data_IF_514284309308
#
_entry.id   IF_514284309308
#
_cell.length_a   1.000
_cell.length_b   1.000
_cell.length_c   1.000
_cell.angle_alpha   90.00
_cell.angle_beta   90.00
_cell.angle_gamma   90.00
#
_symmetry.space_group_name_H-M   'P 1'
#
loop_
_entity.id
_entity.type
_entity.pdbx_description
1 polymer ?
#
# COMPACT_ATOMS: atom_id res chain seq x y z
N UNK A 1 -15.21 -3.24 4.62
CA UNK A 1 -13.80 -3.80 5.54
C UNK A 1 -13.03 -3.55 4.54
N UNK A 2 -11.96 -3.72 4.76
CA UNK A 2 -10.34 -4.15 3.90
C UNK A 2 -9.88 -5.55 4.33
N UNK A 3 -9.92 -6.21 3.05
CA UNK A 3 -9.43 -7.69 3.68
C UNK A 3 -7.63 -7.64 3.99
N UNK A 4 -7.55 -8.92 4.71
CA UNK A 4 -6.22 -8.77 5.33
C UNK A 4 -5.10 -8.66 4.70
N UNK A 5 -5.28 -9.18 3.36
CA UNK A 5 -4.56 -8.46 1.86
C UNK A 5 -3.95 -7.03 1.88
N UNK A 6 -4.96 -6.79 1.62
CA UNK A 6 -5.46 -4.69 1.52
C UNK A 6 -4.37 -4.25 2.94
N UNK A 7 -4.78 -4.50 3.85
CA UNK A 7 -4.00 -4.16 5.22
C UNK A 7 -2.50 -4.45 5.44
N UNK A 8 -2.31 -5.38 4.82
CA UNK A 8 -0.80 -5.91 4.78
C UNK A 8 -0.50 -5.27 3.57
N UNK A 9 -0.86 -4.79 2.89
CA UNK A 9 -0.85 -3.89 1.33
C UNK A 9 -0.49 -2.35 2.02
N UNK A 10 -1.03 -1.77 2.76
CA UNK A 10 -1.34 -0.57 3.27
C UNK A 10 -0.34 -0.27 4.08
N UNK A 11 -0.16 -0.92 4.96
CA UNK A 11 0.79 -1.20 6.19
C UNK A 11 2.62 -1.00 5.88
N UNK A 12 2.44 -1.87 4.37
CA UNK A 12 3.48 -2.20 3.63
C UNK A 12 4.05 -0.82 2.79
N UNK A 13 2.97 -0.15 2.03
CA UNK A 13 3.31 1.04 1.69
C UNK A 13 3.60 2.18 2.43
N UNK A 14 2.72 2.53 4.01
CA UNK A 14 3.32 3.11 4.92
C UNK A 14 4.51 2.76 5.49
N UNK A 15 5.23 1.80 5.48
CA UNK A 15 7.00 1.24 5.80
C UNK A 15 7.51 2.32 4.29
N UNK A 16 7.20 1.92 3.47
CA UNK A 16 7.91 2.54 2.37
C UNK A 16 7.92 4.20 1.97
N UNK A 17 6.99 4.38 2.51
CA UNK A 17 6.63 5.97 2.64
C UNK A 17 7.61 6.73 3.54
N UNK A 18 7.76 6.01 4.69
CA UNK A 18 8.00 6.16 5.88
C UNK A 18 9.97 6.00 5.33
N UNK A 19 10.23 5.38 4.83
CA UNK A 19 11.64 5.13 4.07
C UNK A 19 12.31 6.12 3.30
N UNK A 20 11.31 6.29 2.30
CA UNK A 20 11.67 6.37 0.74
C UNK A 20 11.09 7.47 0.66
N UNK A 21 9.96 8.39 1.19
CA UNK A 21 8.79 9.20 0.74
C UNK A 21 7.69 8.49 -0.12
N UNK A 22 7.20 9.34 -0.05
CA UNK A 22 6.04 9.33 -1.27
C UNK A 22 6.05 8.85 -2.35
N UNK A 23 7.50 9.30 -3.06
CA UNK A 23 8.04 9.10 -4.32
C UNK A 23 8.54 7.89 -4.46
N UNK A 24 8.71 6.69 -3.64
CA UNK A 24 9.55 5.18 -2.93
C UNK A 24 8.41 4.98 -3.11
N UNK A 25 7.06 5.10 -3.00
CA UNK A 25 5.70 4.19 -3.64
C UNK A 25 5.56 3.96 -4.56
N UNK A 26 6.66 2.67 -5.16
CA UNK A 26 5.57 2.31 -6.69
C UNK A 26 5.48 0.76 -5.94
N UNK A 27 4.36 0.19 -7.27
CA UNK A 27 3.88 -1.15 -6.99
C UNK A 27 4.89 -2.11 -7.46
N UNK A 28 5.91 -1.30 -8.32
CA UNK A 28 7.37 -2.60 -7.98
C UNK A 28 8.18 -2.18 -6.73
N UNK A 29 8.43 -1.27 -5.75
CA UNK A 29 9.03 -1.32 -4.48
C UNK A 29 8.27 -2.16 -3.39
N UNK A 30 7.12 -1.69 -3.92
CA UNK A 30 5.75 -2.52 -3.03
C UNK A 30 5.79 -3.52 -3.01
N UNK A 31 5.70 -4.52 -4.41
CA UNK A 31 5.79 -5.93 -4.99
C UNK A 31 6.86 -6.67 -4.26
N UNK A 32 8.11 -6.08 -4.43
CA UNK A 32 9.14 -6.23 -3.97
C UNK A 32 9.68 -6.99 -2.50
N UNK A 33 8.67 -5.57 -1.20
CA UNK A 33 8.72 -5.54 0.03
C UNK A 33 7.95 -6.37 0.77
N UNK A 34 6.89 -6.39 0.17
CA UNK A 34 5.64 -7.49 0.18
C UNK A 34 6.08 -8.81 -0.09
N UNK A 35 6.69 -9.18 -0.51
CA UNK A 35 7.37 -10.61 -0.73
C UNK A 35 6.56 -11.34 -2.16
N UNK A 36 5.52 -10.05 -2.77
CA UNK A 36 4.68 -10.76 -4.13
C UNK A 36 4.68 -10.21 -5.28
N UNK A 37 3.98 -10.49 -5.93
CA UNK A 37 3.91 -10.22 -7.83
C UNK A 37 2.71 -8.74 -7.64
N UNK A 38 3.28 -7.91 -8.81
CA UNK A 38 2.78 -6.93 -8.95
C UNK A 38 1.14 -6.85 -9.61
N UNK A 39 1.21 -8.13 -10.18
CA UNK A 39 -0.45 -8.43 -10.50
C UNK A 39 -1.18 -9.11 -9.36
N UNK A 40 -0.34 -9.03 -8.20
CA UNK A 40 -1.27 -10.01 -7.14
C UNK A 40 -1.58 -8.49 -6.17
N UNK A 41 -0.42 -7.42 -6.17
CA UNK A 41 -1.13 -5.95 -6.14
C UNK A 41 -2.66 -5.57 -6.68
N UNK A 42 -2.46 -6.01 -7.73
CA UNK A 42 -3.38 -5.01 -8.96
C UNK A 42 -5.01 -6.11 -8.54
N UNK A 43 -4.82 -7.15 -8.19
CA UNK A 43 -6.20 -7.77 -7.42
C UNK A 43 -6.83 -6.97 -6.50
N UNK A 44 -6.23 -5.96 -5.80
CA UNK A 44 -6.63 -5.51 -4.07
C UNK A 44 -7.03 -3.60 -4.69
N UNK A 45 -5.98 -3.30 -5.49
CA UNK A 45 -5.64 -2.19 -5.85
C UNK A 45 -5.23 -1.72 -7.42
N UNK A 46 -6.46 -0.88 -8.46
CA UNK A 46 -6.43 -0.88 -9.47
C UNK A 46 -4.82 0.06 -9.80
N UNK A 47 -4.42 1.06 -8.57
CA UNK A 47 -3.70 1.85 -8.71
C UNK A 47 -2.97 2.34 -7.63
N UNK A 48 -1.71 3.30 -7.89
CA UNK A 48 -1.24 3.79 -6.68
C UNK A 48 -1.59 4.20 -5.99
N UNK A 49 -2.88 5.44 -6.18
CA UNK A 49 -3.82 6.15 -5.96
C UNK A 49 -4.05 5.91 -5.01
N UNK A 50 -5.11 4.89 -4.86
CA UNK A 50 -5.89 3.61 -4.27
C UNK A 50 -5.52 3.27 -3.33
N UNK A 51 -4.03 2.99 -3.19
CA UNK A 51 -3.36 2.57 -2.42
C UNK A 51 -3.15 3.70 -1.33
N UNK A 52 -2.78 5.15 -1.99
CA UNK A 52 -2.56 6.17 -1.12
C UNK A 52 -3.85 6.84 -0.15
N UNK A 53 -5.34 6.45 -0.73
CA UNK A 53 -6.08 6.83 -0.10
C UNK A 53 -6.56 5.89 0.70
N UNK A 54 -6.42 4.43 0.78
CA UNK A 54 -6.37 3.49 2.27
C UNK A 54 -5.27 3.91 2.72
N UNK A 55 -4.12 3.88 2.40
CA UNK A 55 -3.25 4.83 3.72
C UNK A 55 -3.86 6.09 4.52
N UNK A 56 -4.56 6.95 3.89
CA UNK A 56 -5.09 8.08 4.62
C UNK A 56 -6.35 7.61 5.25
N UNK A 57 -7.05 6.80 4.76
CA UNK A 57 -8.02 6.70 5.53
C UNK A 57 -7.67 5.49 6.69
N UNK A 58 -6.48 4.61 6.68
CA UNK A 58 -5.70 4.32 7.98
C UNK A 58 -6.05 5.62 9.50
N UNK A 59 -5.37 6.94 8.44
CA UNK A 59 -5.41 8.20 9.63
C UNK A 59 -6.77 8.63 10.03
N UNK A 60 -7.52 8.48 8.86
CA UNK A 60 -8.67 9.15 9.62
C UNK A 60 -9.58 8.09 10.52
N UNK A 61 -9.41 6.84 10.69
CA UNK A 61 -9.78 6.37 11.30
C UNK A 61 -9.16 6.22 13.37
N UNK A 62 -7.55 7.05 13.28
CA UNK A 62 -7.01 7.21 14.74
C UNK A 62 -7.73 8.40 14.92
N UNK A 63 -8.18 9.26 14.47
CA UNK A 63 -8.59 10.42 15.17
C UNK A 63 -10.30 10.20 15.33
#
# INVERSE_FOLDING_TARGET
>A
MSTPRQTEIVETALNLINENGIQGLTIKNLSKKIGISEPAIYRHFENKIEILLAVLDTFGRLL
#
